data_IF_476776454532
#
_entry.id   IF_476776454532
#
_cell.length_a   1.000
_cell.length_b   1.000
_cell.length_c   1.000
_cell.angle_alpha   90.00
_cell.angle_beta   90.00
_cell.angle_gamma   90.00
#
_symmetry.space_group_name_H-M   'P 1'
#
loop_
_entity.id
_entity.type
_entity.pdbx_description
1 polymer ?
#
# COMPACT_ATOMS: atom_id res chain seq x y z
N UNK A 1 22.76 42.04 -41.29
CA UNK A 1 22.47 42.09 -39.28
C UNK A 1 22.28 40.97 -38.98
N UNK A 2 22.33 39.45 -38.31
CA UNK A 2 22.00 38.45 -38.08
C UNK A 2 21.44 38.09 -36.91
N UNK A 3 20.19 38.39 -36.44
CA UNK A 3 19.44 38.18 -35.10
C UNK A 3 19.06 37.00 -34.80
N UNK A 4 20.05 36.40 -33.65
CA UNK A 4 19.77 35.30 -33.40
C UNK A 4 18.73 35.22 -32.23
N UNK A 5 17.86 34.18 -32.46
CA UNK A 5 16.95 34.17 -31.52
C UNK A 5 17.10 33.10 -30.67
N UNK A 6 17.48 33.36 -29.76
CA UNK A 6 18.04 32.95 -28.16
C UNK A 6 16.68 32.42 -27.74
N UNK A 7 15.82 30.77 -27.67
CA UNK A 7 15.35 30.30 -27.40
C UNK A 7 15.51 29.82 -26.20
N UNK A 8 14.89 30.30 -24.77
CA UNK A 8 15.11 30.22 -23.75
C UNK A 8 14.96 28.02 -23.83
N UNK A 9 15.91 27.47 -23.05
CA UNK A 9 15.53 26.12 -23.14
C UNK A 9 14.78 25.55 -21.53
N UNK A 10 13.37 25.48 -22.58
CA UNK A 10 12.35 24.76 -21.25
C UNK A 10 13.10 23.12 -21.20
N UNK A 11 14.48 23.07 -20.57
CA UNK A 11 14.67 22.09 -20.44
C UNK A 11 13.96 21.79 -19.12
N UNK A 12 12.72 20.65 -19.47
CA UNK A 12 12.82 19.41 -18.15
C UNK A 12 12.58 20.19 -17.16
N UNK A 13 11.73 20.59 -16.13
CA UNK A 13 11.19 20.02 -14.72
C UNK A 13 10.45 19.15 -15.06
N UNK A 14 10.79 17.96 -15.19
CA UNK A 14 9.85 16.68 -14.41
C UNK A 14 10.32 15.97 -13.32
N UNK A 15 10.95 16.51 -12.08
CA UNK A 15 11.34 16.31 -11.10
C UNK A 15 10.78 16.84 -9.73
N UNK A 16 10.07 17.14 -9.73
CA UNK A 16 9.21 18.07 -8.54
C UNK A 16 8.13 16.94 -7.78
N UNK A 17 8.22 15.85 -8.32
CA UNK A 17 6.97 14.62 -7.65
C UNK A 17 7.52 13.26 -7.03
N UNK A 18 8.78 13.53 -7.76
CA UNK A 18 9.60 12.15 -7.15
C UNK A 18 9.94 12.40 -5.27
N UNK A 19 9.08 12.59 -4.66
CA UNK A 19 8.93 12.69 -3.16
C UNK A 19 7.32 12.26 -2.35
N UNK A 20 7.14 11.06 -3.71
CA UNK A 20 6.17 9.60 -2.89
C UNK A 20 6.98 8.46 -2.60
N UNK A 21 7.21 7.85 -1.51
CA UNK A 21 8.56 7.47 -1.30
C UNK A 21 8.53 5.72 -2.40
N UNK A 22 9.73 4.86 -2.43
CA UNK A 22 9.55 4.02 -3.14
C UNK A 22 9.11 2.63 -2.06
N UNK A 23 8.49 3.02 -1.11
CA UNK A 23 7.64 2.11 0.46
C UNK A 23 6.22 2.22 0.72
N UNK A 24 5.52 2.84 -0.82
CA UNK A 24 4.12 2.85 -0.02
C UNK A 24 3.34 1.77 -0.14
N UNK A 25 2.67 1.48 0.89
CA UNK A 25 2.01 0.52 0.76
C UNK A 25 0.57 0.30 -0.05
N UNK A 26 0.11 -0.71 -0.70
CA UNK A 26 -1.12 -0.58 -1.55
C UNK A 26 -2.12 -0.45 -0.41
N UNK A 27 -3.08 0.93 -0.26
CA UNK A 27 -4.21 1.44 0.28
C UNK A 27 -5.46 1.27 -0.09
N UNK A 28 -5.50 0.67 -1.56
CA UNK A 28 -6.33 0.83 -2.45
C UNK A 28 -7.71 0.14 -1.74
N UNK A 29 -8.68 0.62 -1.59
CA UNK A 29 -9.48 -0.62 -0.76
C UNK A 29 -9.73 -0.04 0.72
N UNK A 30 -8.72 -0.04 1.71
CA UNK A 30 -8.78 0.16 3.09
C UNK A 30 -9.66 0.91 2.94
N UNK A 31 -9.87 0.80 4.05
CA UNK A 31 -11.13 2.26 5.13
C UNK A 31 -10.15 2.22 7.01
N UNK A 32 -10.56 3.84 6.90
CA UNK A 32 -9.96 3.54 8.44
C UNK A 32 -11.71 4.61 8.75
N UNK A 33 -11.11 4.93 10.31
CA UNK A 33 -12.04 5.50 11.50
C UNK A 33 -11.04 6.42 11.84
N UNK A 34 -12.01 7.28 12.28
CA UNK A 34 -11.24 8.72 13.00
C UNK A 34 -12.30 8.70 14.09
N UNK A 35 -11.19 9.12 15.26
CA UNK A 35 -11.52 9.19 16.20
C UNK A 35 -11.41 10.62 17.50
N UNK A 36 -11.93 11.28 18.03
CA UNK A 36 -11.47 12.54 18.66
C UNK A 36 -10.26 12.26 19.72
N UNK A 37 -10.31 10.65 19.97
CA UNK A 37 -9.14 10.73 21.37
C UNK A 37 -8.42 9.53 20.79
N UNK A 38 -7.47 9.36 21.80
CA UNK A 38 -6.54 8.07 21.11
C UNK A 38 -7.14 7.33 22.27
N UNK A 39 -7.28 7.51 23.35
CA UNK A 39 -8.02 6.64 24.42
C UNK A 39 -9.33 5.68 23.78
N UNK A 40 -10.15 6.44 23.23
CA UNK A 40 -11.31 6.18 22.51
C UNK A 40 -10.94 5.49 21.52
N UNK A 41 -10.24 5.66 20.07
CA UNK A 41 -9.28 4.62 19.39
C UNK A 41 -9.05 3.29 19.98
N UNK A 42 -8.45 3.52 20.94
CA UNK A 42 -7.70 1.90 21.77
C UNK A 42 -8.67 0.95 21.99
N UNK A 43 -9.62 1.91 23.01
CA UNK A 43 -10.77 1.08 23.28
C UNK A 43 -11.38 0.11 22.69
N UNK A 44 -12.17 1.08 21.23
CA UNK A 44 -12.43 0.65 20.16
C UNK A 44 -12.00 -0.60 19.46
N UNK A 45 -10.06 -0.55 19.36
CA UNK A 45 -9.21 -1.73 18.53
C UNK A 45 -8.86 -2.95 19.33
N UNK A 46 -9.46 -2.64 21.11
CA UNK A 46 -8.83 -3.33 22.12
C UNK A 46 -8.73 -4.71 22.03
N UNK A 47 -9.83 -5.60 21.19
CA UNK A 47 -10.11 -6.77 20.97
C UNK A 47 -8.13 -7.24 19.89
N UNK A 48 -8.36 -6.44 18.86
CA UNK A 48 -7.11 -6.48 17.63
C UNK A 48 -6.29 -6.13 18.27
N UNK A 49 -5.96 -5.14 19.54
CA UNK A 49 -4.31 -5.09 20.19
C UNK A 49 -3.95 -6.16 20.89
N UNK A 50 -4.83 -6.74 21.59
CA UNK A 50 -4.75 -8.27 22.30
C UNK A 50 -4.38 -9.07 21.42
N UNK A 51 -5.14 -9.41 20.14
CA UNK A 51 -4.35 -10.20 18.92
C UNK A 51 -3.09 -9.82 18.30
N UNK A 52 -2.65 -8.34 18.83
CA UNK A 52 -0.99 -8.25 18.08
C UNK A 52 -0.88 -7.71 16.86
N UNK A 53 -2.13 -6.67 16.88
CA UNK A 53 -2.06 -5.44 16.29
C UNK A 53 -0.85 -4.36 16.27
N UNK A 54 -0.19 -4.19 16.25
CA UNK A 54 0.89 -3.09 16.43
C UNK A 54 0.57 -1.50 16.47
N UNK A 55 0.63 -0.80 17.82
CA UNK A 55 0.48 0.75 17.29
C UNK A 55 -1.51 0.97 16.16
N UNK A 56 -2.24 0.75 16.69
CA UNK A 56 -3.54 1.20 15.54
C UNK A 56 -3.61 2.34 15.83
N UNK A 57 -3.83 3.29 16.72
CA UNK A 57 -4.00 4.54 16.60
C UNK A 57 -2.75 5.90 16.45
N UNK A 58 -3.18 6.58 15.57
CA UNK A 58 -2.17 7.60 14.90
C UNK A 58 -2.73 8.97 14.96
N UNK A 59 -1.67 9.80 15.36
CA UNK A 59 -2.38 11.25 15.48
C UNK A 59 -1.28 12.39 14.37
N UNK A 60 -2.60 12.28 13.08
CA UNK A 60 -1.86 12.69 11.55
C UNK A 60 -0.98 14.51 12.62
N UNK A 61 0.10 14.79 11.90
CA UNK A 61 0.51 15.83 11.96
C UNK A 61 -0.53 16.82 11.82
N UNK A 62 -0.54 18.05 12.38
CA UNK A 62 -2.19 19.37 11.80
C UNK A 62 -3.84 18.72 12.25
N UNK A 63 -3.67 17.62 12.50
CA UNK A 63 -5.20 16.98 13.11
C UNK A 63 -5.38 16.89 14.17
N UNK A 64 -6.65 17.33 14.80
CA UNK A 64 -7.29 17.44 15.98
C UNK A 64 -8.06 16.02 16.39
N UNK A 65 -8.00 15.18 15.07
CA UNK A 65 -8.40 13.82 15.22
C UNK A 65 -7.49 12.41 15.18
N UNK A 66 -7.58 11.55 16.03
CA UNK A 66 -6.67 10.55 15.71
C UNK A 66 -7.43 9.25 14.91
N UNK A 67 -6.39 8.98 14.12
CA UNK A 67 -6.84 8.17 13.10
C UNK A 67 -6.28 6.10 13.76
N UNK A 68 -7.67 5.67 13.31
CA UNK A 68 -7.24 4.13 13.58
C UNK A 68 -6.55 3.61 12.73
N UNK A 69 -6.60 2.19 12.59
CA UNK A 69 -5.71 1.50 11.83
C UNK A 69 -6.35 0.98 10.49
N UNK A 70 -5.66 1.24 9.57
CA UNK A 70 -6.58 0.55 7.84
C UNK A 70 -6.97 -0.45 8.23
N UNK A 71 -8.17 -0.55 7.42
CA UNK A 71 -9.08 -2.17 7.62
C UNK A 71 -9.45 -2.44 6.09
N UNK A 72 -9.33 -3.72 5.71
CA UNK A 72 -9.59 -4.09 4.69
C UNK A 72 -10.79 -5.67 5.30
N UNK A 73 -11.79 -5.34 4.97
CA UNK A 73 -12.89 -6.35 4.68
C UNK A 73 -13.19 -7.36 3.36
N UNK A 74 -12.71 -8.49 3.60
CA UNK A 74 -12.93 -8.93 2.58
C UNK A 74 -13.88 -10.33 2.54
N UNK A 75 -13.96 -11.30 1.65
CA UNK A 75 -14.67 -12.39 1.73
C UNK A 75 -13.45 -14.06 2.44
N UNK A 76 -12.64 -13.63 2.32
CA UNK A 76 -10.92 -13.88 3.15
C UNK A 76 -11.13 -13.65 4.13
N UNK A 77 -11.72 -12.71 5.09
CA UNK A 77 -11.54 -11.82 6.56
C UNK A 77 -11.16 -10.70 6.48
N UNK A 78 -10.72 -9.96 7.81
CA UNK A 78 -10.65 -9.28 7.45
C UNK A 78 -8.68 -8.86 8.52
N UNK A 79 -8.06 -7.96 7.26
CA UNK A 79 -7.20 -7.23 7.79
C UNK A 79 -7.24 -5.84 7.94
N UNK A 80 -6.20 -5.69 9.00
CA UNK A 80 -5.51 -4.61 10.10
C UNK A 80 -4.52 -3.99 9.49
N UNK A 81 -3.66 -3.06 9.00
CA UNK A 81 -2.34 -2.31 9.33
C UNK A 81 -2.49 -1.29 10.38
N UNK A 82 -1.33 -1.38 11.00
CA UNK A 82 -1.54 -0.19 12.12
C UNK A 82 -0.49 0.79 11.30
N UNK A 83 0.68 1.27 12.58
CA UNK A 83 1.14 2.28 12.12
C UNK A 83 2.81 2.05 12.92
N UNK A 84 3.55 2.83 12.19
CA UNK A 84 5.17 2.32 12.88
C UNK A 84 5.27 3.55 13.38
N UNK A 85 6.48 3.97 14.46
CA UNK A 85 7.12 4.81 15.23
C UNK A 85 7.13 6.44 14.78
N UNK A 86 6.92 6.02 13.07
CA UNK A 86 7.09 7.48 12.68
C UNK A 86 5.97 8.20 12.32
N UNK A 87 4.55 7.04 12.35
CA UNK A 87 3.29 7.39 11.79
C UNK A 87 2.52 6.85 10.48
N UNK A 88 4.15 6.40 10.02
CA UNK A 88 4.09 5.58 8.68
C UNK A 88 3.03 4.33 8.79
N UNK A 89 2.12 3.92 7.44
CA UNK A 89 1.52 2.83 7.56
C UNK A 89 2.44 1.85 7.72
N UNK A 90 2.49 0.55 8.88
CA UNK A 90 3.04 -0.68 9.42
C UNK A 90 3.04 -1.50 8.21
N UNK A 91 4.58 -1.84 7.69
CA UNK A 91 4.79 -3.04 6.45
C UNK A 91 3.92 -4.39 7.49
N UNK A 92 3.88 -4.75 8.92
CA UNK A 92 3.03 -5.58 9.19
C UNK A 92 2.08 -5.17 9.72
N UNK A 93 0.55 -6.30 9.78
CA UNK A 93 -0.35 -5.96 10.03
C UNK A 93 -1.21 -7.47 10.62
N UNK A 94 -2.15 -6.96 10.79
CA UNK A 94 -3.05 -8.18 11.52
C UNK A 94 -4.39 -8.45 10.46
N UNK A 95 -3.78 -10.06 9.84
CA UNK A 95 -5.41 -10.78 9.20
C UNK A 95 -5.97 -11.50 10.44
N UNK A 96 -7.27 -11.57 10.37
CA UNK A 96 -8.68 -11.91 10.99
C UNK A 96 -9.00 -12.78 9.87
N UNK A 97 -8.91 -14.18 10.16
CA UNK A 97 -9.26 -15.13 8.68
C UNK A 97 -10.89 -14.92 9.09
N UNK A 98 -11.78 -15.54 8.29
CA UNK A 98 -13.34 -15.83 8.23
C UNK A 98 -13.79 -16.56 9.83
N UNK A 99 -12.91 -17.04 10.01
CA UNK A 99 -12.95 -17.88 11.42
C UNK A 99 -12.92 -17.25 12.37
N UNK A 100 -12.07 -16.33 12.58
CA UNK A 100 -11.67 -15.40 13.68
C UNK A 100 -10.11 -15.59 14.17
N UNK A 101 -9.56 -16.61 13.12
CA UNK A 101 -8.00 -17.11 13.22
C UNK A 101 -7.05 -15.74 13.22
N UNK A 102 -6.19 -15.43 13.88
CA UNK A 102 -5.64 -14.03 14.09
C UNK A 102 -4.43 -14.68 13.44
N UNK A 103 -3.86 -14.13 12.35
CA UNK A 103 -2.37 -14.01 11.95
C UNK A 103 -1.74 -12.91 11.78
N UNK A 104 -0.18 -13.04 11.51
CA UNK A 104 0.22 -11.61 10.77
C UNK A 104 0.58 -11.63 9.57
N UNK A 105 0.12 -10.65 8.64
CA UNK A 105 0.65 -10.53 7.81
C UNK A 105 1.89 -9.58 7.10
N UNK A 106 2.60 -9.71 6.15
CA UNK A 106 3.31 -8.39 5.53
C UNK A 106 2.37 -7.71 4.69
N UNK A 107 2.43 -6.31 4.28
CA UNK A 107 1.67 -5.49 2.99
C UNK A 107 2.45 -5.26 1.99
N UNK A 108 1.44 -5.92 0.74
CA UNK A 108 1.85 -5.70 -0.26
C UNK A 108 2.85 -3.93 -0.57
N UNK A 109 3.76 -4.03 -0.68
CA UNK A 109 4.75 -2.91 -1.00
C UNK A 109 4.01 -2.48 -2.60
N UNK A 110 3.98 -1.60 -3.02
CA UNK A 110 3.99 -0.93 -4.30
C UNK A 110 5.00 -0.62 -4.79
N UNK A 111 6.07 -1.44 -5.66
CA UNK A 111 7.18 -0.68 -6.23
C UNK A 111 7.21 0.16 -7.44
N UNK A 112 6.79 1.26 -7.37
CA UNK A 112 7.04 2.50 -7.85
C UNK A 112 7.69 2.64 -9.38
N UNK A 113 9.03 1.52 -9.04
CA UNK A 113 10.09 2.12 -10.07
C UNK A 113 10.45 0.75 -10.82
N UNK A 114 9.75 0.56 -11.95
CA UNK A 114 10.55 -0.82 -12.42
C UNK A 114 9.17 -1.37 -13.63
N UNK A 115 9.72 -0.99 -15.11
CA UNK A 115 9.10 -1.63 -16.27
C UNK A 115 9.08 -3.57 -16.12
N UNK A 116 8.64 -3.93 -15.10
CA UNK A 116 7.94 -4.94 -15.25
C UNK A 116 7.27 -5.68 -15.70
N UNK A 117 7.87 -6.22 -17.07
CA UNK A 117 6.56 -6.60 -17.48
C UNK A 117 6.11 -7.58 -17.84
N UNK A 118 4.65 -7.32 -18.04
CA UNK A 118 3.71 -8.06 -17.34
C UNK A 118 3.19 -9.34 -18.47
N UNK A 119 4.24 -10.52 -17.65
CA UNK A 119 4.00 -11.63 -18.47
C UNK A 119 3.21 -12.33 -17.67
N UNK A 120 1.34 -12.02 -18.19
CA UNK A 120 0.66 -12.98 -17.54
C UNK A 120 0.11 -13.55 -19.36
N UNK A 121 0.97 -15.01 -19.31
CA UNK A 121 0.54 -15.76 -20.03
C UNK A 121 -0.43 -17.14 -19.22
N UNK A 122 -1.50 -16.23 -19.11
CA UNK A 122 -2.88 -17.47 -18.77
C UNK A 122 -3.20 -18.13 -20.29
N UNK A 123 -3.16 -19.19 -20.26
CA UNK A 123 -3.44 -20.07 -21.54
C UNK A 123 -3.63 -21.29 -21.22
N UNK A 124 -4.55 -22.03 -21.11
CA UNK A 124 -5.28 -22.76 -20.50
C UNK A 124 -5.05 -24.35 -21.64
N UNK A 125 -4.73 -25.54 -20.91
CA UNK A 125 -4.60 -26.78 -21.11
C UNK A 125 -4.95 -27.01 -22.76
N UNK A 126 -4.39 -27.62 -23.59
CA UNK A 126 -4.84 -28.56 -24.81
C UNK A 126 -3.54 -29.07 -26.04
N UNK A 127 -3.33 -30.08 -26.10
CA UNK A 127 -2.81 -31.37 -27.66
C UNK A 127 -1.86 -30.66 -28.20
N UNK A 128 -1.15 -32.03 -28.54
CA UNK A 128 -0.35 -32.14 -29.16
C UNK A 128 0.94 -31.93 -30.25
N UNK A 129 1.83 -32.19 -30.51
CA UNK A 129 3.25 -32.51 -31.52
C UNK A 129 3.92 -31.54 -32.25
N UNK A 130 4.94 -31.41 -32.12
CA UNK A 130 5.63 -31.27 -33.30
C UNK A 130 5.99 -30.39 -33.97
N UNK A 131 7.20 -29.99 -34.26
CA UNK A 131 7.74 -28.94 -35.15
C UNK A 131 8.79 -28.14 -34.62
N UNK A 132 10.45 -28.95 -35.38
CA UNK A 132 11.63 -28.28 -35.82
C UNK A 132 11.75 -27.32 -36.61
N UNK A 133 11.95 -25.76 -36.60
CA UNK A 133 11.97 -24.98 -37.59
C UNK A 133 13.42 -23.97 -37.09
N UNK A 134 14.30 -24.29 -38.06
CA UNK A 134 15.15 -22.80 -38.27
C UNK A 134 15.12 -21.90 -39.43
N UNK A 135 15.80 -20.79 -39.61
CA UNK A 135 15.42 -19.95 -40.86
C UNK A 135 16.41 -19.06 -40.22
#
# INVERSE_FOLDING_TARGET
>A
MKKRFALPLLATLPTLLAACGADDIDLDGYKRKSFRSQTECRAYYKTQIDQGLRNPCYRASGSALFFGPYFLASRLGTRYLGYDSRGKVSRSGLSISPRGVPNTFKAPTVSRGGFTNSSRASGSSGTRSSGSFGG
#
